data_IF_102241081687
#
_entry.id   IF_102241081687
#
_cell.length_a   1.000
_cell.length_b   1.000
_cell.length_c   1.000
_cell.angle_alpha   90.00
_cell.angle_beta   90.00
_cell.angle_gamma   90.00
#
_symmetry.space_group_name_H-M   'P 1'
#
loop_
_entity.id
_entity.type
_entity.pdbx_description
1 polymer ?
#
# COMPACT_ATOMS: atom_id res chain seq x y z
N UNK A 1 -15.18 1.19 -12.02
CA UNK A 1 -16.61 -0.01 -10.91
C UNK A 1 -16.24 -1.17 -12.18
N UNK A 2 -16.91 -2.46 -11.54
CA UNK A 2 -16.68 -3.74 -12.23
C UNK A 2 -18.01 -4.07 -13.03
N UNK A 3 -17.99 -4.31 -13.96
CA UNK A 3 -18.84 -4.85 -14.65
C UNK A 3 -19.65 -6.34 -14.43
N UNK A 4 -20.55 -5.96 -13.12
CA UNK A 4 -21.07 -7.42 -12.50
C UNK A 4 -21.88 -8.22 -13.22
N UNK A 5 -22.67 -7.80 -14.65
CA UNK A 5 -23.18 -8.62 -15.24
C UNK A 5 -22.29 -9.30 -16.41
N UNK A 6 -21.11 -8.79 -17.03
CA UNK A 6 -20.07 -9.72 -17.00
C UNK A 6 -19.27 -10.73 -16.23
N UNK A 7 -19.37 -10.41 -14.97
CA UNK A 7 -18.56 -11.49 -13.92
C UNK A 7 -19.33 -12.80 -13.73
N UNK A 8 -20.63 -12.25 -13.35
CA UNK A 8 -22.09 -13.60 -13.49
C UNK A 8 -22.16 -14.21 -14.70
N UNK A 9 -21.94 -13.66 -15.68
CA UNK A 9 -21.88 -14.70 -17.04
C UNK A 9 -20.35 -15.16 -16.58
N UNK A 10 -19.25 -15.00 -16.91
CA UNK A 10 -18.20 -15.31 -16.21
C UNK A 10 -18.21 -16.77 -15.42
N UNK A 11 -18.87 -16.61 -14.65
CA UNK A 11 -19.25 -17.15 -13.23
C UNK A 11 -20.53 -18.50 -13.38
N UNK A 12 -21.15 -18.52 -14.86
CA UNK A 12 -21.68 -19.54 -15.67
C UNK A 12 -23.60 -18.76 -15.25
N UNK A 13 -23.32 -17.25 -14.72
CA UNK A 13 -25.05 -17.17 -14.49
C UNK A 13 -24.92 -17.56 -12.77
N UNK A 14 -24.07 -17.80 -12.09
CA UNK A 14 -23.82 -17.36 -10.55
C UNK A 14 -24.15 -16.96 -10.35
N UNK A 15 -24.47 -16.53 -9.18
CA UNK A 15 -24.39 -15.12 -8.14
C UNK A 15 -22.90 -15.13 -7.67
N UNK A 16 -22.49 -13.95 -7.64
CA UNK A 16 -21.23 -13.52 -7.00
C UNK A 16 -21.82 -12.31 -6.40
N UNK A 17 -20.52 -12.08 -5.34
CA UNK A 17 -20.49 -11.19 -3.79
C UNK A 17 -20.14 -9.92 -4.83
N UNK A 18 -20.70 -8.92 -4.69
CA UNK A 18 -20.61 -7.64 -5.28
C UNK A 18 -19.61 -6.60 -4.91
N UNK A 19 -18.22 -6.85 -5.07
CA UNK A 19 -17.48 -6.17 -4.79
C UNK A 19 -16.05 -6.46 -5.20
N UNK A 20 -15.90 -5.11 -5.12
CA UNK A 20 -14.00 -5.36 -6.84
C UNK A 20 -13.57 -6.65 -6.60
N UNK A 21 -13.75 -6.49 -8.22
CA UNK A 21 -12.58 -8.20 -7.80
C UNK A 21 -11.45 -7.61 -7.93
N UNK A 22 -10.59 -8.67 -7.06
CA UNK A 22 -9.30 -8.64 -7.06
C UNK A 22 -8.67 -8.64 -8.03
N UNK A 23 -8.69 -9.20 -9.45
CA UNK A 23 -8.50 -9.05 -10.54
C UNK A 23 -9.55 -8.92 -11.81
N UNK A 24 -9.23 -7.88 -12.37
CA UNK A 24 -10.52 -7.87 -13.54
C UNK A 24 -9.62 -7.30 -14.79
N UNK A 25 -9.22 -8.13 -15.67
CA UNK A 25 -8.23 -8.02 -16.77
C UNK A 25 -9.20 -9.04 -17.88
N UNK A 26 -8.68 -8.44 -19.33
CA UNK A 26 -9.56 -9.31 -20.18
C UNK A 26 -8.95 -10.97 -20.20
N UNK A 27 -7.94 -11.32 -19.53
CA UNK A 27 -7.66 -12.24 -19.76
C UNK A 27 -7.41 -13.44 -18.48
N UNK A 28 -7.98 -12.49 -17.45
CA UNK A 28 -8.02 -13.16 -16.19
C UNK A 28 -8.55 -12.47 -15.03
N UNK A 29 -9.84 -12.93 -14.26
CA UNK A 29 -10.40 -12.51 -13.52
C UNK A 29 -10.73 -13.37 -12.22
N UNK A 30 -10.38 -12.40 -10.78
CA UNK A 30 -11.07 -13.01 -9.59
C UNK A 30 -11.98 -12.63 -9.00
N UNK A 31 -12.66 -13.35 -8.23
CA UNK A 31 -13.96 -12.76 -7.59
C UNK A 31 -14.85 -14.10 -7.05
N UNK A 32 -15.48 -13.09 -5.58
CA UNK A 32 -15.99 -13.89 -4.71
C UNK A 32 -17.35 -14.40 -5.43
N UNK A 33 -17.93 -15.51 -5.28
CA UNK A 33 -19.05 -16.49 -5.62
C UNK A 33 -20.32 -15.80 -4.29
N UNK A 34 -21.40 -16.17 -4.55
CA UNK A 34 -22.46 -15.51 -3.79
C UNK A 34 -22.42 -16.13 -2.06
N UNK A 35 -21.42 -17.28 -2.32
CA UNK A 35 -20.95 -18.49 -0.76
C UNK A 35 -19.70 -18.05 -0.12
N UNK A 36 -19.36 -16.75 -0.78
CA UNK A 36 -18.27 -15.42 -0.35
C UNK A 36 -16.82 -16.50 -0.56
N UNK A 37 -16.81 -17.57 -1.74
CA UNK A 37 -15.64 -18.54 -2.46
C UNK A 37 -14.83 -17.61 -3.28
N UNK A 38 -13.77 -17.81 -3.55
CA UNK A 38 -12.75 -17.41 -4.33
C UNK A 38 -12.78 -17.98 -5.72
N UNK A 39 -13.22 -17.56 -7.03
CA UNK A 39 -12.74 -18.06 -7.99
C UNK A 39 -12.20 -17.22 -9.00
N UNK A 40 -11.55 -18.25 -9.97
CA UNK A 40 -10.51 -17.50 -10.93
C UNK A 40 -11.07 -18.10 -12.35
N UNK A 41 -11.78 -17.14 -13.08
CA UNK A 41 -11.90 -17.19 -14.44
C UNK A 41 -10.13 -16.71 -14.89
N UNK A 42 -9.86 -17.72 -15.81
CA UNK A 42 -8.13 -17.29 -16.88
C UNK A 42 -8.57 -18.24 -18.05
N UNK A 43 -8.10 -17.61 -18.75
CA UNK A 43 -7.86 -17.74 -20.53
C UNK A 43 -9.37 -18.80 -20.82
N UNK A 44 -10.09 -18.12 -21.06
CA UNK A 44 -11.57 -18.96 -20.77
C UNK A 44 -11.95 -20.02 -19.57
N UNK A 45 -11.50 -20.23 -18.96
CA UNK A 45 -11.69 -21.45 -18.31
C UNK A 45 -11.88 -20.99 -16.95
N UNK A 46 -13.38 -21.27 -16.39
CA UNK A 46 -13.46 -21.05 -14.61
C UNK A 46 -13.07 -22.13 -13.95
N UNK A 47 -12.36 -21.55 -12.72
CA UNK A 47 -11.79 -22.46 -11.79
C UNK A 47 -12.18 -22.47 -10.63
N UNK A 48 -13.29 -23.36 -10.15
CA UNK A 48 -13.89 -23.40 -8.81
C UNK A 48 -13.16 -24.08 -7.71
N UNK A 49 -11.96 -24.76 -7.89
CA UNK A 49 -11.44 -25.27 -6.86
C UNK A 49 -11.26 -26.84 -7.30
N UNK A 50 -9.75 -27.48 -7.03
CA UNK A 50 -9.99 -28.72 -7.19
C UNK A 50 -9.35 -29.55 -6.38
N UNK A 51 -9.79 -29.23 -4.83
CA UNK A 51 -9.32 -29.68 -3.80
C UNK A 51 -9.05 -31.04 -3.76
N UNK A 52 -10.07 -31.91 -4.35
CA UNK A 52 -10.16 -33.70 -4.41
C UNK A 52 -8.99 -34.41 -5.27
N UNK A 53 -9.27 -33.42 -7.03
CA UNK A 53 -7.61 -34.30 -7.26
C UNK A 53 -6.61 -33.62 -7.06
N UNK A 54 -6.34 -32.50 -6.54
CA UNK A 54 -5.32 -31.94 -6.04
C UNK A 54 -4.49 -32.89 -4.62
N UNK A 55 -5.45 -32.97 -4.01
CA UNK A 55 -5.46 -34.29 -2.83
C UNK A 55 -5.59 -35.45 -3.17
N UNK A 56 -5.60 -35.87 -4.27
CA UNK A 56 -5.09 -37.38 -4.90
C UNK A 56 -3.40 -37.41 -5.42
N UNK A 57 -2.56 -36.19 -6.21
CA UNK A 57 -1.75 -35.94 -5.99
C UNK A 57 -0.67 -35.94 -5.16
N UNK A 58 -0.02 -37.37 -5.17
CA UNK A 58 0.97 -37.79 -4.04
C UNK A 58 2.32 -37.73 -4.29
N UNK A 59 2.57 -37.00 -5.51
CA UNK A 59 4.30 -37.03 -6.06
C UNK A 59 4.68 -35.82 -5.58
N UNK A 60 5.86 -35.87 -4.70
CA UNK A 60 7.00 -34.95 -3.99
C UNK A 60 6.96 -33.51 -4.78
N UNK A 61 6.79 -32.16 -4.64
CA UNK A 61 7.68 -31.10 -4.94
C UNK A 61 8.82 -30.98 -5.09
N UNK A 62 9.27 -30.62 -6.15
CA UNK A 62 10.64 -31.10 -7.12
C UNK A 62 10.60 -29.57 -7.40
N UNK A 63 9.88 -28.93 -7.13
CA UNK A 63 9.99 -27.01 -7.13
C UNK A 63 8.75 -26.59 -7.07
N UNK A 64 9.35 -25.16 -6.88
CA UNK A 64 8.18 -24.53 -5.89
C UNK A 64 8.71 -22.96 -6.59
N UNK A 65 7.48 -22.10 -7.03
CA UNK A 65 6.90 -21.27 -8.10
C UNK A 65 6.47 -20.37 -6.33
N UNK A 66 6.63 -19.05 -6.25
CA UNK A 66 5.77 -18.29 -6.01
C UNK A 66 6.11 -17.10 -6.15
N UNK A 67 4.29 -16.70 -6.65
CA UNK A 67 4.85 -14.67 -7.07
C UNK A 67 3.52 -14.26 -6.14
N UNK A 68 3.76 -12.72 -5.98
CA UNK A 68 3.26 -11.93 -5.08
C UNK A 68 2.90 -10.68 -5.57
N UNK A 69 1.81 -10.69 -5.50
CA UNK A 69 1.32 -8.75 -5.79
C UNK A 69 0.61 -8.84 -4.28
N UNK A 70 1.70 -8.28 -3.81
CA UNK A 70 1.49 -8.01 -2.31
C UNK A 70 0.32 -6.62 -2.08
N UNK A 71 0.54 -5.59 -2.44
CA UNK A 71 -0.31 -4.44 -2.09
C UNK A 71 -2.08 -4.64 -2.52
N UNK A 72 -2.30 -5.77 -3.44
CA UNK A 72 -3.65 -5.90 -3.63
C UNK A 72 -3.59 -7.50 -2.86
N UNK A 73 -3.06 -7.88 -1.71
CA UNK A 73 -2.81 -9.34 -1.38
C UNK A 73 -2.92 -10.21 -1.90
N UNK A 74 -2.53 -10.68 -2.90
CA UNK A 74 -2.38 -11.76 -3.42
C UNK A 74 -1.15 -12.63 -4.07
N UNK A 75 -1.75 -13.55 -4.23
CA UNK A 75 0.01 -14.36 -4.44
C UNK A 75 -0.71 -15.39 -5.27
N UNK A 76 -0.08 -16.05 -6.41
CA UNK A 76 0.31 -17.07 -6.99
C UNK A 76 1.37 -18.41 -6.57
N UNK A 77 1.04 -19.11 -5.94
CA UNK A 77 2.25 -20.42 -5.48
C UNK A 77 2.04 -21.89 -6.40
N UNK A 78 3.23 -21.82 -6.90
CA UNK A 78 3.48 -23.15 -8.12
C UNK A 78 3.55 -24.24 -7.54
N UNK A 79 3.61 -25.70 -7.56
CA UNK A 79 4.17 -26.85 -6.75
C UNK A 79 4.49 -27.89 -7.99
N UNK A 80 5.43 -27.79 -8.45
CA UNK A 80 5.93 -28.59 -9.41
C UNK A 80 6.08 -30.09 -8.57
N UNK A 81 5.26 -31.24 -9.36
CA UNK A 81 5.11 -32.30 -8.78
C UNK A 81 4.97 -33.48 -10.07
N UNK A 82 6.25 -34.03 -10.55
CA UNK A 82 6.32 -34.61 -11.57
C UNK A 82 5.80 -33.86 -12.71
N UNK A 83 4.88 -34.99 -13.51
CA UNK A 83 4.12 -34.12 -14.95
C UNK A 83 2.87 -33.36 -14.42
N UNK A 84 2.78 -33.10 -13.39
CA UNK A 84 1.98 -32.09 -12.82
C UNK A 84 1.81 -30.45 -12.09
N UNK A 85 1.34 -29.74 -11.97
CA UNK A 85 1.92 -28.28 -11.16
C UNK A 85 0.47 -27.97 -10.48
N UNK A 86 0.30 -27.77 -9.39
CA UNK A 86 -0.96 -27.18 -8.09
C UNK A 86 -0.35 -26.03 -8.36
N UNK A 87 -1.19 -25.41 -8.47
CA UNK A 87 -1.62 -23.69 -8.81
C UNK A 87 -2.31 -23.71 -7.36
N UNK A 88 -1.57 -22.92 -6.49
CA UNK A 88 -2.43 -22.08 -5.39
C UNK A 88 -2.65 -20.48 -5.87
N UNK A 89 -4.00 -19.58 -6.15
CA UNK A 89 -4.37 -18.14 -6.58
C UNK A 89 -5.02 -18.19 -5.26
N UNK A 90 -5.10 -17.27 -4.90
CA UNK A 90 -5.29 -16.46 -3.48
C UNK A 90 -5.20 -15.11 -3.08
N UNK A 91 -6.02 -14.85 -1.89
CA UNK A 91 -5.84 -13.65 -1.26
C UNK A 91 -4.99 -14.45 0.21
N UNK A 92 -3.93 -13.25 0.51
CA UNK A 92 -3.13 -13.48 1.61
C UNK A 92 -4.06 -13.19 2.57
N UNK A 93 -3.46 -13.95 4.15
CA UNK A 93 -4.33 -13.68 4.89
C UNK A 93 -5.50 -14.20 4.77
N UNK A 94 -5.98 -14.77 3.28
CA UNK A 94 -7.62 -15.13 2.95
C UNK A 94 -7.42 -16.32 1.96
N UNK A 95 -8.92 -16.71 1.66
CA UNK A 95 -8.88 -18.29 0.78
C UNK A 95 -7.50 -18.65 -0.53
N UNK A 96 -7.58 -19.50 -0.72
CA UNK A 96 -7.08 -19.70 -2.15
C UNK A 96 -7.42 -20.83 -2.80
N UNK A 97 -7.94 -20.72 -4.12
CA UNK A 97 -8.49 -21.76 -4.77
C UNK A 97 -7.05 -22.67 -5.41
N UNK A 98 -7.38 -24.39 -5.58
CA UNK A 98 -6.27 -24.87 -5.82
C UNK A 98 -6.92 -25.22 -7.39
N UNK A 99 -5.67 -25.50 -8.20
CA UNK A 99 -5.69 -26.50 -9.00
C UNK A 99 -4.67 -26.98 -10.32
N UNK A 100 -4.98 -28.13 -11.31
CA UNK A 100 -4.06 -28.85 -11.65
C UNK A 100 -3.70 -28.19 -12.95
N UNK A 101 -2.61 -28.27 -13.66
CA UNK A 101 -2.07 -27.82 -14.84
C UNK A 101 -0.70 -28.98 -14.82
N UNK A 102 -0.43 -29.09 -16.74
CA UNK A 102 0.38 -29.68 -16.96
C UNK A 102 1.95 -29.13 -16.63
N UNK A 103 2.81 -29.55 -15.59
CA UNK A 103 4.48 -29.10 -15.38
C UNK A 103 5.13 -28.33 -16.56
N UNK A 104 4.80 -28.13 -18.26
CA UNK A 104 4.73 -28.28 -19.32
C UNK A 104 4.04 -26.33 -19.49
N UNK A 105 3.11 -26.15 -18.78
CA UNK A 105 1.71 -25.01 -19.01
C UNK A 105 2.48 -24.26 -17.50
N UNK A 106 3.56 -24.11 -16.76
CA UNK A 106 4.12 -23.93 -15.56
C UNK A 106 4.60 -22.51 -16.18
N UNK A 107 5.55 -22.78 -17.10
CA UNK A 107 6.94 -21.16 -17.95
C UNK A 107 5.94 -20.33 -18.33
N UNK A 108 4.77 -20.46 -19.41
CA UNK A 108 3.62 -19.58 -19.91
C UNK A 108 2.84 -19.10 -18.38
N UNK A 109 2.17 -19.65 -17.43
CA UNK A 109 1.49 -18.91 -16.39
C UNK A 109 2.52 -18.18 -15.79
N UNK A 110 3.68 -18.92 -15.42
CA UNK A 110 4.31 -17.84 -14.25
C UNK A 110 4.63 -16.20 -15.81
N UNK A 111 4.89 -16.36 -16.81
CA UNK A 111 4.62 -15.19 -17.73
C UNK A 111 3.57 -14.36 -17.38
N UNK A 112 2.49 -15.62 -17.76
CA UNK A 112 1.37 -14.38 -17.89
C UNK A 112 0.68 -13.76 -16.81
N UNK A 113 1.31 -13.91 -15.16
CA UNK A 113 1.20 -13.63 -13.82
C UNK A 113 2.40 -12.17 -13.36
N UNK A 114 3.35 -12.48 -14.60
CA UNK A 114 4.31 -11.23 -14.09
C UNK A 114 3.67 -10.16 -15.11
N UNK A 115 2.92 -10.62 -16.36
CA UNK A 115 1.91 -9.45 -16.77
C UNK A 115 1.65 -8.93 -16.58
N UNK A 116 0.72 -9.28 -15.42
CA UNK A 116 -0.39 -8.85 -14.65
C UNK A 116 0.09 -8.19 -13.09
N UNK A 117 1.44 -8.06 -13.02
CA UNK A 117 2.29 -7.38 -12.07
C UNK A 117 2.61 -7.90 -11.30
N UNK A 118 2.06 -10.08 -10.93
CA UNK A 118 2.79 -10.10 -10.01
C UNK A 118 3.92 -10.30 -9.75
N UNK A 119 5.18 -10.38 -8.85
CA UNK A 119 6.38 -10.25 -8.70
C UNK A 119 7.44 -11.99 -8.37
N UNK A 120 8.21 -11.97 -8.57
CA UNK A 120 8.39 -13.32 -8.11
C UNK A 120 8.99 -13.35 -6.47
N UNK A 121 8.56 -14.20 -5.83
CA UNK A 121 8.70 -13.54 -4.33
C UNK A 121 9.93 -15.41 -3.69
N UNK A 122 10.45 -15.09 -2.68
CA UNK A 122 10.71 -16.22 -2.25
C UNK A 122 9.48 -17.20 -1.83
N UNK A 123 9.82 -18.49 -2.10
CA UNK A 123 8.48 -19.25 -1.72
C UNK A 123 8.33 -19.13 0.30
N UNK A 124 9.50 -19.14 0.59
CA UNK A 124 9.92 -18.70 2.19
C UNK A 124 10.20 -17.65 2.46
N UNK A 125 9.54 -16.65 2.55
CA UNK A 125 10.21 -14.94 3.32
C UNK A 125 10.45 -15.35 4.49
N UNK A 126 11.87 -15.59 4.78
CA UNK A 126 12.19 -16.35 6.01
C UNK A 126 13.11 -15.26 6.60
N UNK A 127 13.14 -14.45 7.46
CA UNK A 127 13.56 -13.60 8.47
C UNK A 127 13.05 -13.10 9.98
N UNK A 128 13.38 -12.86 10.96
CA UNK A 128 13.14 -12.64 11.96
C UNK A 128 11.77 -11.68 12.19
N UNK A 129 11.63 -10.56 11.04
CA UNK A 129 10.94 -9.62 10.85
C UNK A 129 9.88 -9.72 9.35
N UNK A 130 9.53 -10.76 8.90
CA UNK A 130 8.77 -11.35 7.83
C UNK A 130 9.22 -12.89 7.52
N UNK A 131 7.65 -13.55 8.02
CA UNK A 131 7.87 -14.97 7.82
C UNK A 131 6.48 -14.99 6.60
N UNK A 132 6.90 -16.30 6.19
CA UNK A 132 5.63 -16.93 5.31
C UNK A 132 5.57 -18.11 6.21
N UNK A 133 4.05 -18.32 6.52
CA UNK A 133 3.17 -19.25 7.33
C UNK A 133 2.46 -19.92 6.51
N UNK A 134 2.74 -21.04 6.40
CA UNK A 134 1.89 -21.93 5.82
C UNK A 134 1.02 -22.74 6.29
N UNK A 135 -0.38 -22.64 6.19
CA UNK A 135 -0.87 -23.73 7.12
C UNK A 135 -2.04 -24.79 6.57
N UNK A 136 -1.49 -26.49 6.75
CA UNK A 136 -2.03 -27.65 5.97
C UNK A 136 -2.97 -27.80 7.11
N UNK A 137 -3.96 -28.36 6.51
CA UNK A 137 -4.85 -29.10 7.43
C UNK A 137 -5.59 -30.52 6.57
N UNK A 138 -6.03 -31.63 7.62
CA UNK A 138 -6.30 -32.46 7.10
C UNK A 138 -7.77 -32.81 7.08
N UNK A 139 -8.43 -32.46 8.07
CA UNK A 139 -9.60 -31.80 8.29
C UNK A 139 -10.17 -30.87 8.84
N UNK A 140 -11.17 -30.31 9.52
CA UNK A 140 -11.90 -28.84 10.06
C UNK A 140 -10.85 -29.28 11.73
N UNK A 141 -10.45 -30.04 12.05
CA UNK A 141 -9.78 -29.91 13.33
C UNK A 141 -8.36 -30.56 13.63
N UNK A 142 -7.93 -31.13 12.59
CA UNK A 142 -6.31 -31.04 11.98
C UNK A 142 -5.38 -30.27 11.32
N UNK A 143 -4.94 -29.33 12.17
CA UNK A 143 -4.39 -27.82 11.67
C UNK A 143 -2.75 -28.44 11.67
N UNK A 144 -1.88 -28.14 10.72
CA UNK A 144 -0.58 -27.61 11.08
C UNK A 144 0.17 -26.62 10.31
N UNK A 145 0.63 -26.17 11.39
CA UNK A 145 1.27 -24.88 10.58
C UNK A 145 3.12 -24.56 10.71
N UNK A 146 3.58 -24.31 9.40
CA UNK A 146 5.30 -24.07 9.64
C UNK A 146 5.34 -22.40 8.81
N UNK A 147 6.44 -21.91 9.49
CA UNK A 147 7.37 -21.25 8.84
C UNK A 147 8.71 -21.42 9.29
N UNK A 148 9.71 -20.42 8.48
CA UNK A 148 10.88 -20.25 8.87
C UNK A 148 11.03 -18.86 9.12
N UNK A 149 12.00 -18.41 9.79
CA UNK A 149 12.01 -17.49 10.38
C UNK A 149 13.85 -16.60 10.33
N UNK A 150 14.36 -17.17 9.23
CA UNK A 150 15.94 -17.47 9.17
C UNK A 150 16.40 -18.56 9.11
N UNK A 151 16.89 -18.99 10.48
CA UNK A 151 18.09 -20.33 10.95
C UNK A 151 16.63 -20.87 11.54
N UNK A 152 15.74 -20.60 12.04
CA UNK A 152 14.86 -21.52 12.79
C UNK A 152 13.56 -22.15 11.58
N UNK A 153 13.22 -23.77 11.76
CA UNK A 153 12.11 -24.16 11.26
C UNK A 153 11.02 -23.66 12.78
N UNK A 154 9.93 -23.27 12.19
CA UNK A 154 8.84 -23.25 13.54
C UNK A 154 7.64 -24.13 13.25
N UNK A 155 7.22 -24.95 14.33
CA UNK A 155 5.94 -25.97 13.55
C UNK A 155 4.91 -25.56 14.67
N UNK A 156 3.53 -25.20 14.47
CA UNK A 156 2.29 -24.92 14.96
C UNK A 156 2.82 -23.97 16.18
N UNK A 157 3.54 -22.62 15.68
CA UNK A 157 3.88 -21.11 16.48
C UNK A 157 4.54 -21.90 17.87
N UNK A 158 5.16 -22.89 17.87
CA UNK A 158 5.33 -23.78 19.59
C UNK A 158 6.63 -24.26 19.41
N UNK A 159 6.89 -24.77 18.46
CA UNK A 159 7.88 -25.59 18.11
C UNK A 159 8.91 -25.59 17.76
N UNK A 160 10.33 -24.37 18.20
CA UNK A 160 11.37 -24.21 16.86
C UNK A 160 12.43 -25.39 16.70
N UNK A 161 12.54 -25.67 15.73
CA UNK A 161 13.67 -26.37 15.64
C UNK A 161 15.29 -25.62 14.61
N UNK A 162 16.21 -25.17 15.34
CA UNK A 162 17.18 -24.62 14.91
C UNK A 162 17.97 -25.38 13.73
N UNK A 163 18.64 -24.48 12.74
CA UNK A 163 19.50 -25.07 12.36
C UNK A 163 20.92 -24.12 11.41
N UNK A 164 21.71 -24.84 10.77
CA UNK A 164 22.68 -24.09 10.62
C UNK A 164 22.92 -23.28 9.86
N UNK A 165 21.83 -23.10 8.79
CA UNK A 165 21.42 -21.65 7.95
C UNK A 165 20.46 -21.90 7.51
N UNK A 166 20.13 -20.47 6.95
CA UNK A 166 18.13 -20.60 5.95
C UNK A 166 17.99 -21.53 5.41
N UNK A 167 19.18 -21.69 4.21
CA UNK A 167 18.44 -22.75 3.04
C UNK A 167 18.72 -23.90 3.87
N UNK A 168 19.05 -24.17 4.98
CA UNK A 168 18.87 -25.39 5.69
C UNK A 168 17.53 -25.34 6.68
N UNK A 169 17.21 -24.56 6.59
CA UNK A 169 15.89 -24.56 7.61
C UNK A 169 14.79 -24.83 6.52
N UNK A 170 14.79 -23.91 5.16
CA UNK A 170 13.93 -23.68 4.38
C UNK A 170 13.62 -25.79 3.65
N UNK A 171 15.13 -26.11 3.68
CA UNK A 171 14.89 -27.72 3.38
C UNK A 171 14.70 -28.57 4.43
N UNK A 172 14.09 -28.34 5.68
CA UNK A 172 14.21 -29.21 6.53
C UNK A 172 11.95 -28.62 6.51
N UNK A 173 11.86 -27.77 6.52
CA UNK A 173 10.60 -27.62 6.41
C UNK A 173 9.75 -28.07 4.81
N UNK A 174 10.51 -28.00 4.41
CA UNK A 174 10.03 -28.71 2.77
C UNK A 174 9.89 -30.13 3.00
N UNK A 175 11.04 -30.75 3.79
CA UNK A 175 10.82 -31.86 4.24
C UNK A 175 9.47 -32.85 5.14
N UNK A 176 9.85 -31.43 5.91
CA UNK A 176 8.18 -31.47 6.81
C UNK A 176 6.82 -31.64 6.02
N UNK A 177 6.86 -30.47 5.14
CA UNK A 177 5.57 -30.35 4.25
C UNK A 177 5.33 -31.80 3.76
N UNK A 178 6.37 -32.29 3.11
CA UNK A 178 6.19 -33.87 2.22
C UNK A 178 5.84 -34.77 3.07
N UNK A 179 6.77 -34.73 4.71
CA UNK A 179 5.88 -35.82 5.32
C UNK A 179 4.41 -35.44 6.00
N UNK A 180 4.25 -34.47 6.37
CA UNK A 180 2.75 -33.88 6.85
C UNK A 180 1.79 -34.38 4.93
N UNK A 181 2.00 -34.19 3.93
CA UNK A 181 1.26 -34.43 2.78
C UNK A 181 0.94 -35.54 2.47
N UNK A 182 2.14 -36.59 2.79
CA UNK A 182 1.89 -38.26 2.63
C UNK A 182 1.37 -38.42 3.91
N UNK A 183 0.83 -38.02 4.74
CA UNK A 183 -0.19 -38.23 6.19
C UNK A 183 -1.68 -37.35 5.68
N UNK A 184 -1.63 -36.92 4.50
CA UNK A 184 -3.12 -36.83 4.21
C UNK A 184 -3.48 -34.80 4.30
N UNK A 185 -2.36 -34.15 4.85
CA UNK A 185 -2.43 -32.75 5.05
C UNK A 185 -2.55 -32.09 3.89
N UNK A 186 -3.46 -31.37 3.31
CA UNK A 186 -3.22 -30.28 2.35
C UNK A 186 -3.36 -28.93 2.15
N UNK A 187 -2.25 -28.18 1.33
CA UNK A 187 -2.32 -26.87 1.72
C UNK A 187 -3.55 -26.10 1.53
N UNK A 188 -4.05 -25.46 2.69
CA UNK A 188 -5.17 -24.52 3.24
C UNK A 188 -5.26 -23.06 3.09
N UNK A 189 -3.99 -22.39 3.65
CA UNK A 189 -3.77 -21.21 4.00
C UNK A 189 -2.36 -21.12 3.63
N UNK A 190 -2.12 -19.69 2.75
CA UNK A 190 -0.70 -18.91 2.96
C UNK A 190 -0.50 -17.54 3.52
N UNK A 191 -0.28 -17.05 4.69
CA UNK A 191 -0.61 -16.25 5.73
C UNK A 191 1.10 -15.56 5.59
N UNK A 192 1.04 -14.31 5.33
CA UNK A 192 2.23 -13.24 5.44
C UNK A 192 2.37 -12.63 6.73
N UNK A 193 3.13 -13.05 7.45
CA UNK A 193 2.93 -12.22 9.09
C UNK A 193 4.73 -10.89 8.94
N UNK A 194 3.94 -9.93 9.01
CA UNK A 194 4.79 -8.69 8.96
C UNK A 194 4.81 -8.25 7.78
N UNK A 195 4.03 -7.84 7.38
CA UNK A 195 4.07 -6.91 5.65
C UNK A 195 4.07 -5.60 5.53
N UNK A 196 5.01 -5.25 7.05
CA UNK A 196 5.34 -3.81 7.11
C UNK A 196 6.49 -3.47 6.26
N UNK A 197 7.63 -4.31 6.04
CA UNK A 197 8.50 -4.18 5.29
C UNK A 197 8.65 -5.02 4.06
N UNK A 198 9.53 -3.92 2.61
CA UNK A 198 9.60 -4.18 1.52
C UNK A 198 10.50 -5.95 1.44
N UNK A 199 10.50 -6.40 0.48
CA UNK A 199 11.64 -7.68 -0.04
C UNK A 199 12.84 -7.31 0.03
N UNK A 200 14.17 -8.13 0.17
CA UNK A 200 14.91 -7.47 -0.15
C UNK A 200 15.28 -7.68 -1.91
N UNK A 201 15.49 -7.45 -2.62
CA UNK A 201 15.44 -7.57 -4.25
C UNK A 201 16.14 -8.98 -4.43
N UNK A 202 15.62 -10.04 -5.16
CA UNK A 202 16.17 -10.80 -5.58
C UNK A 202 18.16 -10.60 -6.39
N UNK A 203 19.10 -11.36 -5.93
CA UNK A 203 19.88 -11.08 -6.96
C UNK A 203 19.62 -11.18 -8.07
N UNK A 204 19.48 -10.46 -9.25
CA UNK A 204 19.46 -10.11 -10.68
C UNK A 204 19.72 -11.36 -11.14
N UNK A 205 19.31 -12.16 -12.19
CA UNK A 205 19.41 -13.42 -12.48
C UNK A 205 21.04 -12.44 -13.80
N UNK A 206 22.32 -13.40 -13.89
CA UNK A 206 23.11 -13.42 -14.77
C UNK A 206 22.47 -13.02 -15.71
N UNK A 207 22.88 -11.91 -16.50
CA UNK A 207 22.66 -11.16 -17.81
C UNK A 207 21.47 -10.67 -18.07
N UNK A 208 20.67 -10.16 -16.74
CA UNK A 208 19.74 -9.25 -16.94
C UNK A 208 20.94 -7.40 -17.15
N UNK A 209 20.20 -6.26 -17.79
CA UNK A 209 20.48 -4.99 -17.63
C UNK A 209 21.03 -4.25 -16.77
N UNK A 210 22.16 -3.69 -16.29
CA UNK A 210 21.44 -2.77 -14.90
C UNK A 210 20.94 -1.59 -15.43
N UNK A 211 19.86 -1.38 -14.57
CA UNK A 211 18.98 0.04 -14.76
C UNK A 211 19.81 0.70 -14.85
N UNK A 212 19.08 2.04 -15.16
CA UNK A 212 19.58 3.40 -15.70
C UNK A 212 19.50 3.92 -14.33
N UNK A 213 20.35 4.57 -13.70
CA UNK A 213 20.29 5.31 -12.59
C UNK A 213 19.15 6.62 -12.57
N UNK A 214 18.87 7.34 -11.54
CA UNK A 214 17.93 8.14 -11.13
C UNK A 214 18.56 9.40 -11.62
N UNK A 215 17.97 10.45 -12.16
CA UNK A 215 18.64 12.14 -12.58
C UNK A 215 19.41 12.45 -10.83
N UNK A 216 20.79 13.08 -10.90
CA UNK A 216 20.95 13.99 -9.71
C UNK A 216 20.19 14.87 -9.30
N UNK A 217 19.88 14.47 -7.86
CA UNK A 217 19.45 15.22 -7.05
C UNK A 217 19.47 16.67 -6.77
N UNK A 218 18.95 18.06 -6.81
CA UNK A 218 19.68 19.05 -6.85
C UNK A 218 19.79 19.26 -5.04
N UNK A 219 20.97 20.04 -4.93
CA UNK A 219 21.42 20.77 -3.13
C UNK A 219 20.89 21.71 -2.91
N UNK A 220 19.88 21.52 -2.03
CA UNK A 220 18.88 22.28 -0.78
C UNK A 220 19.52 22.00 -0.06
N UNK A 221 19.61 23.79 0.43
CA UNK A 221 20.62 24.00 2.00
C UNK A 221 19.86 23.19 2.89
N UNK A 222 20.05 23.28 4.21
CA UNK A 222 19.71 22.35 5.29
C UNK A 222 19.02 23.97 5.93
N UNK A 223 17.52 24.01 6.07
CA UNK A 223 17.02 25.04 6.47
C UNK A 223 17.71 25.38 8.17
N UNK A 224 17.88 27.30 8.35
CA UNK A 224 17.91 27.60 9.55
C UNK A 224 17.13 28.07 10.78
N UNK A 225 15.78 27.98 10.21
CA UNK A 225 14.71 28.18 10.87
C UNK A 225 13.16 27.62 9.75
N UNK A 226 12.48 27.91 10.67
CA UNK A 226 11.10 27.41 10.23
C UNK A 226 10.54 27.78 8.92
N UNK A 227 10.57 29.01 8.43
CA UNK A 227 10.39 29.81 7.49
C UNK A 227 11.30 29.17 5.71
N UNK A 228 12.86 29.04 6.09
CA UNK A 228 13.60 28.41 5.30
C UNK A 228 13.20 26.62 5.00
N UNK A 229 12.51 26.38 6.39
CA UNK A 229 12.26 25.20 6.64
C UNK A 229 11.10 24.41 5.57
N UNK A 230 10.24 25.28 5.23
CA UNK A 230 8.78 25.23 4.44
C UNK A 230 9.43 25.41 3.04
N UNK A 231 10.25 26.40 3.07
CA UNK A 231 11.25 26.58 1.26
C UNK A 231 11.78 25.59 1.04
N UNK A 232 12.76 25.08 1.95
CA UNK A 232 12.87 24.17 1.79
C UNK A 232 12.38 22.58 1.41
N UNK A 233 11.65 22.27 2.07
CA UNK A 233 10.46 21.41 1.84
C UNK A 233 9.73 21.20 0.59
N UNK A 234 9.15 22.52 -0.09
CA UNK A 234 8.38 22.55 -1.58
C UNK A 234 9.78 22.67 -2.20
N UNK A 235 10.79 23.35 -2.38
CA UNK A 235 11.77 23.11 -3.10
C UNK A 235 12.31 21.39 -3.72
N UNK A 236 12.14 20.83 -2.40
CA UNK A 236 12.15 18.81 -2.19
C UNK A 236 11.34 18.37 -3.25
N UNK A 237 10.15 18.96 -2.88
CA UNK A 237 8.77 18.64 -3.98
C UNK A 237 8.70 18.81 -5.31
N UNK A 238 9.20 20.11 -5.47
CA UNK A 238 9.99 20.69 -6.83
C UNK A 238 11.19 20.09 -7.45
N UNK A 239 11.71 19.87 -7.10
CA UNK A 239 12.49 18.35 -7.14
C UNK A 239 12.33 17.48 -8.05
N UNK A 240 11.85 16.63 -7.21
CA UNK A 240 11.11 15.90 -6.97
C UNK A 240 10.46 15.61 -8.56
N UNK A 241 9.26 16.10 -8.22
CA UNK A 241 8.58 16.67 -9.54
C UNK A 241 8.88 16.60 -10.96
N UNK A 242 10.35 17.51 -11.15
CA UNK A 242 11.42 17.84 -11.96
C UNK A 242 12.37 16.49 -12.46
N UNK A 243 12.38 15.78 -11.58
CA UNK A 243 13.27 14.68 -12.10
C UNK A 243 11.86 13.45 -12.44
N UNK A 244 10.80 13.24 -11.70
CA UNK A 244 9.97 12.24 -12.29
C UNK A 244 8.48 12.95 -12.50
N UNK A 245 8.38 13.26 -13.72
CA UNK A 245 7.25 14.32 -14.13
C UNK A 245 5.99 13.00 -14.65
N UNK A 246 6.32 11.88 -14.91
CA UNK A 246 5.53 10.74 -15.05
C UNK A 246 4.93 9.48 -14.21
N UNK A 247 5.56 9.81 -12.87
CA UNK A 247 4.39 9.67 -12.02
C UNK A 247 3.75 10.86 -11.25
N UNK A 248 2.22 10.59 -11.39
CA UNK A 248 1.62 11.80 -11.80
C UNK A 248 0.97 12.70 -10.74
N UNK A 249 -0.07 13.03 -10.94
CA UNK A 249 -1.11 13.80 -9.87
C UNK A 249 -0.16 14.82 -8.57
N UNK A 250 0.79 15.22 -9.19
CA UNK A 250 0.96 16.57 -8.59
C UNK A 250 -0.29 17.53 -8.93
N UNK A 251 -1.05 17.91 -8.31
CA UNK A 251 -2.25 18.26 -8.72
C UNK A 251 -1.73 19.43 -9.97
N UNK A 252 -1.73 19.00 -11.19
CA UNK A 252 -1.26 20.17 -12.17
C UNK A 252 -1.87 21.55 -12.11
N UNK A 253 -1.41 22.68 -12.26
CA UNK A 253 -1.71 23.88 -12.33
C UNK A 253 -3.19 24.19 -13.54
N UNK A 254 -4.31 23.61 -13.90
CA UNK A 254 -5.35 23.21 -14.18
C UNK A 254 -6.11 24.75 -14.18
N UNK A 255 -5.14 25.33 -15.66
CA UNK A 255 -5.41 26.36 -16.24
C UNK A 255 -7.14 26.24 -16.78
N UNK A 256 -8.37 26.68 -15.34
CA UNK A 256 -9.63 26.84 -15.67
C UNK A 256 -10.07 26.85 -17.11
N UNK A 257 -9.59 28.16 -17.98
CA UNK A 257 -9.71 28.17 -19.14
C UNK A 257 -9.61 27.53 -20.09
N UNK A 258 -8.00 26.52 -20.36
CA UNK A 258 -7.87 25.57 -20.94
C UNK A 258 -7.98 24.22 -20.50
N UNK A 259 -8.03 23.47 -19.84
CA UNK A 259 -8.05 22.96 -19.52
C UNK A 259 -9.59 21.84 -18.83
N UNK A 260 -10.57 22.40 -19.53
CA UNK A 260 -11.84 22.85 -18.79
C UNK A 260 -12.40 21.39 -19.35
N UNK A 261 -11.87 20.25 -20.31
CA UNK A 261 -12.65 19.02 -20.01
C UNK A 261 -12.12 17.73 -19.38
N UNK A 262 -10.43 18.22 -18.95
CA UNK A 262 -9.93 17.55 -17.43
C UNK A 262 -10.86 18.04 -16.12
N UNK A 263 -11.07 19.47 -16.26
CA UNK A 263 -11.90 19.52 -14.93
C UNK A 263 -13.37 19.20 -15.38
N UNK A 264 -13.74 18.89 -15.96
CA UNK A 264 -15.25 18.58 -16.35
C UNK A 264 -15.00 16.88 -15.59
N UNK A 265 -14.21 15.83 -16.15
CA UNK A 265 -14.03 14.89 -15.84
C UNK A 265 -13.65 14.87 -13.84
N UNK A 266 -12.82 15.91 -13.80
CA UNK A 266 -12.35 15.89 -11.91
C UNK A 266 -14.26 15.94 -11.17
N UNK A 267 -14.02 17.10 -11.93
CA UNK A 267 -15.82 17.52 -11.49
C UNK A 267 -16.82 16.32 -10.72
N UNK A 268 -16.28 15.55 -11.83
CA UNK A 268 -17.74 14.54 -11.71
C UNK A 268 -17.30 13.54 -10.54
N UNK A 269 -16.22 13.64 -9.94
CA UNK A 269 -16.13 12.69 -8.88
C UNK A 269 -15.18 13.61 -7.38
N UNK A 270 -15.15 15.00 -7.79
CA UNK A 270 -14.02 15.31 -6.66
C UNK A 270 -14.39 16.95 -6.81
N UNK A 271 -16.19 17.72 -6.88
CA UNK A 271 -16.54 18.79 -7.36
C UNK A 271 -16.36 19.59 -6.24
N UNK A 272 -16.59 19.39 -4.86
CA UNK A 272 -16.86 19.46 -3.41
C UNK A 272 -15.54 20.40 -3.05
N UNK A 273 -14.41 19.57 -3.02
CA UNK A 273 -12.70 19.79 -3.04
C UNK A 273 -12.57 20.92 -3.55
N UNK A 274 -12.62 21.20 -5.11
CA UNK A 274 -12.37 22.01 -6.02
C UNK A 274 -13.24 23.07 -5.51
N UNK A 275 -13.99 23.48 -5.40
CA UNK A 275 -15.22 24.46 -4.64
C UNK A 275 -14.14 25.13 -3.86
N UNK A 276 -13.64 24.77 -2.57
CA UNK A 276 -13.29 24.79 -1.27
C UNK A 276 -11.57 25.26 -1.84
N UNK A 277 -11.46 24.41 -2.85
CA UNK A 277 -9.55 25.15 -3.04
C UNK A 277 -9.27 25.64 -3.74
N UNK A 278 -10.50 26.13 -4.85
CA UNK A 278 -9.97 27.00 -5.96
C UNK A 278 -9.02 27.90 -6.03
N UNK A 279 -8.95 29.03 -5.05
CA UNK A 279 -7.48 29.97 -5.05
C UNK A 279 -6.45 29.27 -4.34
N UNK A 280 -6.03 27.73 -3.78
CA UNK A 280 -5.11 27.52 -2.84
C UNK A 280 -4.71 26.33 -3.80
N UNK A 281 -4.85 25.67 -4.50
CA UNK A 281 -4.56 24.20 -5.06
C UNK A 281 -3.70 25.18 -6.34
N UNK A 282 -2.03 24.11 -6.73
CA UNK A 282 -1.59 24.39 -7.31
C UNK A 282 0.00 25.79 -7.66
N UNK A 283 -0.42 26.72 -6.29
CA UNK A 283 0.61 27.76 -6.06
C UNK A 283 2.09 27.16 -6.04
N UNK A 284 1.95 26.26 -5.41
CA UNK A 284 3.13 26.28 -5.02
C UNK A 284 4.40 25.53 -5.58
N UNK A 285 4.43 24.82 -7.39
CA UNK A 285 5.37 24.63 -8.02
C UNK A 285 5.66 25.76 -8.64
N UNK A 286 4.76 27.09 -9.12
CA UNK A 286 5.34 28.01 -9.32
C UNK A 286 6.05 29.42 -8.71
N UNK A 287 5.37 29.11 -6.96
CA UNK A 287 5.87 30.32 -5.92
C UNK A 287 7.00 30.33 -5.67
N UNK A 288 7.18 31.10 -5.70
CA UNK A 288 8.86 31.27 -5.29
C UNK A 288 8.65 32.20 -3.51
N UNK A 289 9.86 31.49 -2.89
CA UNK A 289 9.74 32.17 -1.69
C UNK A 289 9.75 33.70 -1.02
N UNK A 290 9.17 33.94 -0.35
CA UNK A 290 9.06 35.49 0.20
C UNK A 290 9.49 36.02 1.63
N UNK A 291 9.34 37.03 1.86
CA UNK A 291 9.82 37.25 3.24
C UNK A 291 8.48 37.05 4.28
N UNK A 292 8.72 36.45 5.34
CA UNK A 292 7.75 36.48 6.16
C UNK A 292 7.24 37.90 6.58
N UNK A 293 6.03 38.03 6.80
CA UNK A 293 5.09 38.50 7.73
C UNK A 293 5.14 38.91 9.31
N UNK A 294 5.55 39.91 9.41
CA UNK A 294 5.74 40.13 11.27
C UNK A 294 4.77 39.40 11.76
N UNK A 295 4.79 38.51 13.04
CA UNK A 295 3.85 37.67 13.94
C UNK A 295 3.32 36.38 13.30
N UNK A 296 3.93 36.10 11.72
CA UNK A 296 3.24 35.31 10.64
C UNK A 296 3.92 34.01 11.38
N UNK A 297 2.75 33.16 11.38
CA UNK A 297 3.51 31.75 11.59
C UNK A 297 3.81 30.66 10.72
N UNK A 298 5.06 29.89 10.43
CA UNK A 298 5.20 29.62 9.49
C UNK A 298 4.42 28.93 8.90
N UNK A 299 3.08 27.83 9.50
CA UNK A 299 1.74 27.63 8.66
C UNK A 299 1.46 28.48 7.88
N UNK A 300 1.09 30.01 8.11
CA UNK A 300 0.47 31.24 8.00
C UNK A 300 0.98 31.36 6.66
N UNK A 301 2.36 31.68 7.09
CA UNK A 301 3.44 31.54 5.95
C UNK A 301 3.11 30.76 4.46
N UNK A 302 3.16 29.33 4.58
CA UNK A 302 3.10 28.64 3.84
C UNK A 302 1.65 28.99 3.22
N UNK A 303 0.28 28.35 3.75
CA UNK A 303 -0.89 28.55 3.29
C UNK A 303 -0.45 30.23 2.28
N UNK A 304 -0.38 31.12 2.67
CA UNK A 304 0.07 32.38 1.99
C UNK A 304 0.87 32.55 0.51
N UNK A 305 2.05 31.57 0.88
CA UNK A 305 3.13 31.82 -0.37
C UNK A 305 2.76 30.02 -1.38
N UNK A 306 2.56 29.45 -0.56
CA UNK A 306 2.50 28.22 -1.43
C UNK A 306 1.33 27.46 -1.24
N UNK A 307 0.45 27.86 -0.67
CA UNK A 307 -1.25 26.96 -0.72
C UNK A 307 -1.51 26.01 0.09
N UNK A 308 -1.93 24.81 -0.51
CA UNK A 308 -1.82 23.50 -0.17
C UNK A 308 -0.67 22.87 -1.28
N UNK A 309 -0.49 21.17 -0.28
CA UNK A 309 0.40 21.13 -1.16
C UNK A 309 0.07 19.40 -1.36
N UNK A 310 -0.99 19.53 -2.55
CA UNK A 310 -1.87 18.32 -2.67
C UNK A 310 -0.65 17.25 -3.74
N UNK A 311 -0.59 16.50 -3.28
CA UNK A 311 0.37 15.12 -4.28
C UNK A 311 -0.59 14.06 -4.04
N UNK A 312 -0.86 13.20 -5.23
CA UNK A 312 -1.47 12.07 -5.87
C UNK A 312 -1.17 11.45 -6.64
N UNK A 313 -1.38 10.04 -7.32
CA UNK A 313 -0.75 9.93 -8.59
C UNK A 313 -1.68 9.60 -10.17
N UNK A 314 -1.16 9.83 -11.22
CA UNK A 314 -1.92 9.44 -12.14
C UNK A 314 -1.39 8.46 -12.55
N UNK A 315 -2.35 7.27 -13.42
CA UNK A 315 -1.98 5.76 -14.12
C UNK A 315 -1.59 5.17 -12.52
N UNK A 316 -1.74 3.56 -12.58
CA UNK A 316 -1.32 2.95 -11.83
C UNK A 316 0.35 2.99 -11.87
N UNK A 317 0.66 2.98 -10.45
CA UNK A 317 2.21 3.06 -10.49
C UNK A 317 2.45 1.45 -10.42
N UNK A 318 3.48 1.24 -10.92
CA UNK A 318 4.06 0.35 -10.59
C UNK A 318 3.81 -0.79 -9.52
N UNK A 319 2.92 -2.08 -9.19
CA UNK A 319 3.23 -2.44 -8.07
C UNK A 319 3.99 -2.80 -7.57
N UNK A 320 4.63 -1.76 -5.78
CA UNK A 320 5.40 -1.82 -5.11
C UNK A 320 5.71 -0.06 -4.48
N UNK A 321 4.81 0.51 -5.25
CA UNK A 321 4.80 2.55 -4.76
C UNK A 321 3.62 2.61 -3.55
N UNK A 322 3.96 2.50 -2.31
CA UNK A 322 2.91 2.88 -1.18
C UNK A 322 1.98 3.65 -1.31
N UNK A 323 0.85 3.56 -1.94
CA UNK A 323 -0.16 4.55 -2.36
C UNK A 323 -1.03 4.37 -1.44
N UNK A 324 -1.49 5.88 -0.90
CA UNK A 324 -2.25 5.54 -0.05
C UNK A 324 -3.96 6.72 -0.15
N UNK A 325 -4.78 6.26 -0.06
CA UNK A 325 -6.27 7.20 0.05
C UNK A 325 -5.76 8.49 0.47
N UNK A 326 -6.26 9.60 -0.35
CA UNK A 326 -6.80 10.73 0.43
C UNK A 326 -8.23 10.91 0.48
N UNK A 327 -8.35 11.01 1.89
CA UNK A 327 -9.76 11.77 1.98
C UNK A 327 -10.81 12.08 0.48
N UNK A 328 -11.53 11.81 0.11
CA UNK A 328 -12.75 12.40 -0.92
C UNK A 328 -12.11 12.48 -2.00
N UNK A 329 -11.39 11.75 -2.58
CA UNK A 329 -10.84 11.50 -4.06
C UNK A 329 -10.85 10.04 -4.29
N UNK A 330 -12.02 9.58 -5.31
CA UNK A 330 -11.74 8.29 -5.89
C UNK A 330 -10.73 7.62 -6.74
N UNK A 331 -9.91 7.02 -6.24
CA UNK A 331 -8.76 6.93 -7.03
C UNK A 331 -7.69 6.60 -6.62
N UNK A 332 -6.89 7.15 -4.98
CA UNK A 332 -5.91 6.73 -4.20
C UNK A 332 -5.19 7.73 -4.51
N UNK A 333 -4.43 8.03 -3.37
CA UNK A 333 -3.58 9.61 -4.20
C UNK A 333 -2.65 9.98 -2.28
N UNK A 334 -1.48 10.79 -2.78
CA UNK A 334 -1.12 10.55 -1.58
C UNK A 334 -0.19 12.51 -1.10
N UNK A 335 -1.20 12.64 -0.63
CA UNK A 335 -0.90 13.86 0.24
C UNK A 335 0.28 14.01 0.97
N UNK A 336 0.87 14.93 1.01
CA UNK A 336 1.67 15.25 1.91
C UNK A 336 1.40 16.07 2.99
N UNK A 337 0.21 17.01 2.69
CA UNK A 337 -0.59 18.07 3.66
C UNK A 337 -1.58 18.24 3.07
N UNK A 338 -3.32 17.40 3.01
CA UNK A 338 -4.35 18.09 3.11
C UNK A 338 -4.95 18.60 3.76
N UNK A 339 -5.33 20.02 3.62
CA UNK A 339 -6.50 20.57 4.55
C UNK A 339 -8.05 20.29 4.49
N UNK A 340 -8.09 19.44 5.34
CA UNK A 340 -9.40 19.27 5.49
C UNK A 340 -10.20 19.98 5.39
N UNK A 341 -11.14 20.21 4.61
CA UNK A 341 -12.09 21.55 4.42
C UNK A 341 -13.38 21.71 5.91
N UNK A 342 -14.17 22.71 6.15
CA UNK A 342 -14.81 22.71 7.47
C UNK A 342 -15.93 21.79 6.73
N UNK A 343 -16.34 20.61 7.81
CA UNK A 343 -17.63 19.60 7.58
C UNK A 343 -17.02 18.27 7.33
N UNK A 344 -15.71 18.20 7.21
CA UNK A 344 -15.10 16.68 6.61
C UNK A 344 -14.93 15.59 8.14
N UNK A 345 -14.45 16.39 9.32
CA UNK A 345 -14.49 15.58 10.47
C UNK A 345 -15.87 16.14 11.08
N UNK A 346 -17.02 15.68 11.52
CA UNK A 346 -17.72 15.78 11.98
C UNK A 346 -17.61 15.93 13.75
N UNK A 347 -16.52 17.19 14.00
CA UNK A 347 -15.95 17.15 15.53
C UNK A 347 -16.86 17.91 16.48
N UNK A 348 -18.23 18.50 15.65
CA UNK A 348 -19.49 18.80 16.39
C UNK A 348 -19.92 17.28 17.00
N UNK A 349 -20.47 16.54 16.14
CA UNK A 349 -20.63 15.03 16.29
C UNK A 349 -20.05 14.67 17.37
N UNK A 350 -18.31 14.15 17.34
CA UNK A 350 -17.15 13.76 18.54
C UNK A 350 -17.44 14.60 19.85
N UNK A 351 -17.80 16.33 20.03
CA UNK A 351 -17.93 16.65 21.02
C UNK A 351 -19.25 15.94 21.50
N UNK A 352 -20.35 16.23 20.96
CA UNK A 352 -21.78 15.26 21.28
C UNK A 352 -21.30 14.19 22.16
N UNK A 353 -20.62 13.59 20.94
CA UNK A 353 -20.66 11.98 21.46
C UNK A 353 -19.66 11.60 22.45
N UNK A 354 -19.00 12.10 22.77
CA UNK A 354 -17.82 12.37 23.80
C UNK A 354 -17.79 13.32 25.18
N UNK A 355 -18.73 14.17 24.89
CA UNK A 355 -18.87 15.71 25.93
C UNK A 355 -18.03 16.40 25.88
N UNK A 356 -16.93 16.44 25.40
CA UNK A 356 -15.41 16.94 24.96
C UNK A 356 -15.13 17.83 24.32
N UNK A 357 -15.81 19.74 24.52
CA UNK A 357 -15.74 20.55 24.12
C UNK A 357 -14.49 21.18 23.77
N UNK A 358 -13.57 20.58 24.72
CA UNK A 358 -12.30 20.56 23.90
C UNK A 358 -11.61 20.31 22.45
N UNK A 359 -12.28 19.45 22.38
CA UNK A 359 -12.07 19.02 20.77
C UNK A 359 -12.57 20.13 19.67
N UNK A 360 -13.42 21.38 19.93
CA UNK A 360 -13.44 22.29 18.90
C UNK A 360 -12.63 23.18 18.97
N UNK A 361 -11.23 23.23 19.57
CA UNK A 361 -9.96 23.46 19.55
C UNK A 361 -9.00 22.57 18.78
N UNK A 362 -9.93 22.11 18.07
CA UNK A 362 -8.44 21.53 16.66
C UNK A 362 -8.88 21.33 15.52
N UNK A 363 -7.69 22.24 14.99
CA UNK A 363 -7.58 21.81 13.34
C UNK A 363 -7.08 21.09 12.77
N UNK A 364 -8.01 19.83 12.45
CA UNK A 364 -7.94 18.32 11.81
C UNK A 364 -7.02 19.02 10.09
N UNK A 365 -6.18 17.91 10.34
CA UNK A 365 -5.51 18.02 8.61
C UNK A 365 -4.64 16.61 8.38
N UNK A 366 -4.45 16.22 7.02
CA UNK A 366 -3.95 15.64 7.19
C UNK A 366 -2.58 15.26 6.54
N UNK A 367 -1.64 14.96 7.34
CA UNK A 367 0.12 14.89 7.12
C UNK A 367 0.33 13.93 6.40
N UNK A 368 -0.48 13.51 5.39
CA UNK A 368 -0.24 12.18 4.69
C UNK A 368 0.19 10.99 4.86
N UNK A 369 -0.28 9.56 4.66
CA UNK A 369 -0.17 8.75 4.85
C UNK A 369 -1.80 7.96 5.43
N UNK A 370 -2.74 7.40 4.61
CA UNK A 370 -3.60 6.66 5.94
C UNK A 370 -2.79 5.23 6.45
N UNK A 371 -2.22 5.65 7.98
CA UNK A 371 -1.54 4.54 8.34
C UNK A 371 -2.44 4.67 9.46
N UNK A 372 -3.51 5.30 9.27
CA UNK A 372 -4.75 5.21 10.30
C UNK A 372 -4.68 6.87 11.42
N UNK A 373 -3.40 7.49 10.94
CA UNK A 373 -3.69 8.69 11.58
C UNK A 373 -3.59 10.02 10.94
N UNK A 374 -4.82 10.74 11.50
CA UNK A 374 -4.89 11.96 11.27
C UNK A 374 -3.71 13.26 12.07
N UNK A 375 -3.57 14.19 11.79
CA UNK A 375 -3.17 15.21 12.95
C UNK A 375 -4.44 16.43 13.04
N UNK A 376 -3.71 17.14 14.06
CA UNK A 376 -3.93 18.35 14.07
C UNK A 376 -3.98 19.30 14.52
N UNK A 377 -3.79 20.61 14.60
CA UNK A 377 -3.76 21.54 15.23
C UNK A 377 -4.33 22.30 16.54
N UNK A 378 -3.58 21.70 17.26
CA UNK A 378 -4.03 21.80 18.87
C UNK A 378 -3.80 23.85 19.43
N UNK A 379 -5.15 23.90 19.02
CA UNK A 379 -5.17 25.40 18.99
C UNK A 379 -5.71 25.79 20.59
N UNK A 380 -5.18 25.05 21.79
CA UNK A 380 -5.54 25.48 22.75
C UNK A 380 -4.45 26.21 23.68
N UNK A 381 -3.15 26.24 22.90
CA UNK A 381 -1.90 26.72 23.64
C UNK A 381 -1.19 27.19 22.00
N UNK A 382 -0.69 28.70 22.30
CA UNK A 382 -0.20 28.69 20.58
C UNK A 382 1.36 29.14 21.75
N UNK A 383 2.65 28.98 20.41
CA UNK A 383 3.95 29.61 20.89
C UNK A 383 4.19 31.04 20.89
N UNK A 384 5.17 32.28 21.24
CA UNK A 384 5.39 33.36 21.03
C UNK A 384 5.37 33.48 19.88
N UNK A 385 5.49 32.15 18.93
CA UNK A 385 5.61 32.51 17.49
C UNK A 385 4.46 32.43 16.86
N UNK A 386 3.54 32.71 17.46
CA UNK A 386 1.89 32.00 16.57
C UNK A 386 2.32 30.60 16.41
N UNK A 387 3.06 29.59 16.43
CA UNK A 387 2.80 28.18 16.06
C UNK A 387 2.10 27.49 17.09
N UNK A 388 1.10 26.39 16.62
CA UNK A 388 0.24 25.18 17.22
C UNK A 388 1.10 24.05 17.33
N UNK A 389 0.80 23.12 18.55
CA UNK A 389 0.99 22.27 19.03
C UNK A 389 0.50 21.47 17.30
N UNK A 390 1.42 20.48 17.26
CA UNK A 390 1.14 19.28 16.37
C UNK A 390 0.25 17.89 16.46
N UNK A 391 -0.54 17.50 16.97
CA UNK A 391 -0.70 16.41 17.73
C UNK A 391 -1.36 14.93 16.90
N UNK A 392 -1.25 13.55 17.19
CA UNK A 392 -2.20 12.84 16.35
C UNK A 392 -3.51 13.00 16.91
N UNK A 393 -4.10 12.60 15.64
CA UNK A 393 -5.77 13.17 15.92
C UNK A 393 -6.43 11.40 15.24
N UNK A 394 -7.40 11.00 15.68
CA UNK A 394 -8.36 9.96 15.54
C UNK A 394 -9.57 9.90 15.98
N UNK A 395 -10.86 9.85 14.97
CA UNK A 395 -11.84 9.55 15.34
C UNK A 395 -12.62 9.51 17.17
N UNK A 396 -11.85 7.82 16.91
CA UNK A 396 -12.21 7.40 18.35
C UNK A 396 -11.11 7.84 19.74
N UNK A 397 -11.03 9.11 19.53
CA UNK A 397 -10.24 9.98 21.15
C UNK A 397 -11.40 10.31 22.15
N UNK A 398 -11.29 9.78 22.99
CA UNK A 398 -12.28 10.22 24.13
C UNK A 398 -11.85 10.70 24.95
N UNK A 399 -10.20 11.11 24.30
CA UNK A 399 -9.70 12.64 25.43
C UNK A 399 -8.12 13.06 24.83
N UNK A 400 -8.39 14.37 24.56
CA UNK A 400 -7.24 14.94 24.30
C UNK A 400 -5.66 14.60 25.04
N UNK A 401 -4.70 15.02 24.47
CA UNK A 401 -2.85 14.72 25.56
C UNK A 401 -3.28 16.00 25.85
N UNK A 402 -2.11 15.91 26.72
CA UNK A 402 -2.34 17.06 28.05
C UNK A 402 -1.55 18.45 26.91
N UNK A 403 -1.91 19.58 27.33
CA UNK A 403 -1.37 21.01 26.32
C UNK A 403 0.09 21.09 26.33
N UNK A 404 0.76 20.96 25.26
CA UNK A 404 1.95 21.37 25.30
C UNK A 404 2.41 22.90 25.82
N UNK A 405 3.67 23.06 26.90
CA UNK A 405 4.12 24.08 26.93
C UNK A 405 4.62 24.61 25.66
N UNK A 406 4.18 26.33 25.96
CA UNK A 406 4.68 27.19 24.31
C UNK A 406 5.63 27.02 24.06
N UNK A 407 6.55 26.39 25.08
CA UNK A 407 8.40 26.58 24.44
C UNK A 407 8.71 25.39 23.72
N UNK A 408 7.74 24.20 24.04
CA UNK A 408 8.23 22.65 23.39
C UNK A 408 7.48 22.54 21.97
N UNK A 409 6.36 23.70 21.51
CA UNK A 409 6.04 23.37 20.42
C UNK A 409 7.00 23.98 19.37
N UNK A 410 6.65 22.48 18.68
CA UNK A 410 7.76 22.54 17.38
C UNK A 410 7.05 23.01 16.29
N UNK A 411 7.55 23.69 15.60
CA UNK A 411 6.96 24.72 14.17
C UNK A 411 6.74 23.93 13.35
N UNK A 412 5.42 24.44 12.39
CA UNK A 412 4.94 24.36 11.46
C UNK A 412 5.82 23.27 10.48
N UNK A 413 7.20 24.64 10.17
CA UNK A 413 8.00 24.57 9.16
C UNK A 413 9.21 23.08 9.87
N UNK A 414 9.35 23.62 10.23
CA UNK A 414 10.55 21.83 10.89
C UNK A 414 9.68 20.75 10.42
N UNK A 415 8.36 20.44 11.45
CA UNK A 415 7.59 19.49 10.63
C UNK A 415 7.64 18.94 9.38
N UNK A 416 7.20 20.03 8.54
CA UNK A 416 6.81 19.74 7.29
C UNK A 416 8.27 19.11 6.45
N UNK A 417 9.30 19.97 6.86
CA UNK A 417 10.63 19.50 6.54
C UNK A 417 10.71 18.07 6.91
N UNK A 418 11.09 17.81 7.90
CA UNK A 418 11.34 16.50 8.74
C UNK A 418 10.29 15.36 7.63
N UNK A 419 9.16 15.72 7.20
CA UNK A 419 7.65 14.80 7.04
C UNK A 419 8.23 14.71 5.30
N UNK A 420 8.32 15.92 4.86
CA UNK A 420 8.88 16.03 3.67
C UNK A 420 10.07 15.30 3.10
N UNK A 421 11.00 15.46 3.34
CA UNK A 421 12.58 14.75 3.66
C UNK A 421 12.41 12.74 3.67
N UNK A 422 11.37 12.73 4.86
CA UNK A 422 10.60 11.61 5.02
C UNK A 422 10.56 10.83 3.50
N UNK A 423 8.98 11.35 3.46
CA UNK A 423 8.41 10.98 1.96
C UNK A 423 8.92 10.83 1.18
N UNK A 424 9.72 12.22 0.74
CA UNK A 424 10.55 11.74 -0.53
C UNK A 424 11.77 10.73 -0.66
N UNK A 425 12.10 10.08 0.32
CA UNK A 425 13.15 9.26 0.20
C UNK A 425 12.40 7.71 -0.04
N UNK A 426 10.89 7.74 1.23
CA UNK A 426 10.39 6.47 0.09
C UNK A 426 9.81 6.94 -0.86
N UNK A 427 9.73 7.84 -1.89
CA UNK A 427 8.99 7.90 -2.94
C UNK A 427 10.02 7.85 -3.66
N UNK A 428 11.17 8.01 -3.58
CA UNK A 428 12.63 7.43 -4.65
C UNK A 428 12.83 6.35 -4.65
N UNK A 429 13.10 5.84 -2.86
CA UNK A 429 13.07 4.32 -3.23
C UNK A 429 12.61 3.31 -4.01
N UNK A 430 10.85 3.64 -4.12
CA UNK A 430 10.08 3.02 -4.65
C UNK A 430 10.09 3.16 -5.97
N UNK A 431 10.57 4.86 -6.67
CA UNK A 431 10.20 5.31 -7.86
C UNK A 431 11.47 4.33 -8.67
N UNK A 432 12.68 4.19 -8.18
CA UNK A 432 13.43 3.10 -9.14
C UNK A 432 12.97 1.62 -9.34
N UNK A 433 11.92 1.42 -9.47
CA UNK A 433 11.19 0.30 -10.04
C UNK A 433 10.43 0.05 -11.30
N UNK A 434 10.59 1.84 -11.57
CA UNK A 434 9.41 1.61 -12.63
C UNK A 434 10.16 2.74 -14.17
N UNK A 435 11.49 2.22 -13.45
CA UNK A 435 12.72 2.74 -14.92
C UNK A 435 13.83 1.51 -15.47
#
# INVERSE_FOLDING_TARGET
>A
MANWTRIEKLNGGERIYYVDPPIDSKEEVWFFSGDSRLRVWSDGVLYKGDEETVARLTAPVTERFSLYKLLDQLFVDVEIRGEQAVIHRGVLNGSSVATLVASSEVAPLLARYRALSFRDGTPWNATKKRVTVREYRKDSSDKWTVHVDGTSVIENMRKETPTPSREAAIALAQKRIQAKQKAGFRTYLIELTEARHPNPEPKPPKGVPARKPLAKKAAIAKPENAFEAVDAAVAILKDLHTRIPKAHFVTECLDAKKDRERVASVESHASFFLDMHKPRVGRWKTAKPRAPKKNESSWDYFVRVYGSITWILDGQADEGLAMFYCGNVTGGGWSCLEIVGEGDYEIDDLVEATGNEELEQLLVFHGGWHDGKSWAFDQRVSSPSGEYAIIPFDESMDALPKQMKPERIVAFGDWLYKRVVSLTRIAERNLREVN
#
